data_IF_280381624280
#
_entry.id   IF_280381624280
#
_cell.length_a   1.000
_cell.length_b   1.000
_cell.length_c   1.000
_cell.angle_alpha   90.00
_cell.angle_beta   90.00
_cell.angle_gamma   90.00
#
_symmetry.space_group_name_H-M   'P 1'
#
loop_
_entity.id
_entity.type
_entity.pdbx_description
1 polymer ?
#
# COMPACT_ATOMS: atom_id res chain seq x y z
N UNK A 1 9.27 -9.01 8.10
CA UNK A 1 8.61 -8.31 7.43
C UNK A 1 7.62 -7.12 8.41
N UNK A 2 8.09 -5.79 7.24
CA UNK A 2 7.10 -4.44 8.38
C UNK A 2 6.97 -3.05 7.62
N UNK A 3 5.99 -2.66 7.50
CA UNK A 3 5.59 -1.10 6.79
C UNK A 3 6.27 0.08 7.46
N UNK A 4 7.07 0.30 6.98
CA UNK A 4 8.00 1.51 7.61
C UNK A 4 7.12 3.25 7.25
N UNK A 5 6.58 3.07 6.26
CA UNK A 5 6.00 4.20 6.51
C UNK A 5 4.89 4.12 5.55
N UNK A 6 3.32 4.65 5.76
CA UNK A 6 2.14 4.88 4.99
C UNK A 6 1.79 5.81 4.63
N UNK A 7 1.42 6.60 3.88
CA UNK A 7 0.83 8.19 3.70
C UNK A 7 -0.42 7.64 2.59
N UNK A 8 -1.75 7.94 3.50
CA UNK A 8 -3.04 8.18 2.52
C UNK A 8 -2.52 8.80 1.17
N UNK A 9 -3.34 8.13 -0.19
CA UNK A 9 -3.61 9.08 -1.38
C UNK A 9 -4.96 9.55 -1.54
N UNK A 10 -5.63 10.34 -1.97
CA UNK A 10 -6.28 11.21 -2.09
C UNK A 10 -7.02 10.70 -3.60
N UNK A 11 -7.03 9.70 -4.05
CA UNK A 11 -7.29 9.27 -5.43
C UNK A 11 -9.34 9.65 -5.40
N UNK A 12 -9.26 10.10 -6.40
CA UNK A 12 -10.73 10.71 -6.81
C UNK A 12 -11.16 10.10 -7.97
N UNK A 13 -10.79 9.14 -8.31
CA UNK A 13 -11.51 8.52 -9.90
C UNK A 13 -11.97 7.19 -10.18
N UNK A 14 -13.12 7.12 -10.79
CA UNK A 14 -13.94 5.68 -11.10
C UNK A 14 -12.89 4.63 -11.97
N UNK A 15 -12.55 3.57 -10.76
CA UNK A 15 -11.93 2.72 -10.99
C UNK A 15 -11.21 1.68 -10.11
N UNK A 16 -10.34 1.08 -10.06
CA UNK A 16 -9.02 0.82 -8.65
C UNK A 16 -8.55 1.69 -8.29
N UNK A 17 -9.01 2.42 -7.22
CA UNK A 17 -8.58 3.59 -6.64
C UNK A 17 -6.97 3.35 -5.62
N UNK A 18 -6.09 4.05 -5.62
CA UNK A 18 -4.83 3.96 -4.94
C UNK A 18 -5.39 4.71 -3.96
N UNK A 19 -5.05 3.90 -2.52
CA UNK A 19 -5.58 4.40 -1.28
C UNK A 19 -4.36 4.82 -1.19
N UNK A 20 -3.15 4.36 -0.54
CA UNK A 20 -1.73 4.80 0.23
C UNK A 20 -0.48 4.43 -0.53
N UNK A 21 0.22 5.56 -1.00
CA UNK A 21 1.99 5.03 -0.84
C UNK A 21 2.45 4.34 0.35
N UNK A 22 3.49 3.57 0.18
CA UNK A 22 4.02 2.77 1.31
C UNK A 22 5.46 2.38 0.86
N UNK A 23 5.85 2.03 2.37
CA UNK A 23 7.11 2.06 2.37
C UNK A 23 7.45 0.49 3.09
N UNK A 24 7.98 -0.76 2.33
CA UNK A 24 8.46 -1.77 3.14
C UNK A 24 9.91 -2.20 3.51
N UNK A 25 10.31 -3.12 5.01
CA UNK A 25 10.89 -3.83 5.38
C UNK A 25 10.95 -5.51 4.91
N UNK A 26 11.18 -5.99 3.96
CA UNK A 26 10.78 -7.29 3.32
C UNK A 26 11.38 -8.15 4.29
N UNK A 27 12.91 -8.09 4.83
CA UNK A 27 13.33 -8.84 5.93
C UNK A 27 14.54 -7.65 6.46
N UNK A 28 15.09 -8.53 7.21
CA UNK A 28 16.81 -7.43 7.74
C UNK A 28 17.62 -7.44 6.45
N UNK A 29 17.51 -7.85 5.52
CA UNK A 29 18.39 -7.63 4.11
C UNK A 29 18.03 -6.51 2.47
N UNK A 30 16.41 -6.81 2.89
CA UNK A 30 15.75 -5.91 2.07
C UNK A 30 14.21 -5.24 2.17
N UNK A 31 14.71 -3.73 1.66
CA UNK A 31 13.87 -2.89 1.83
C UNK A 31 13.18 -2.43 0.26
N UNK A 32 12.23 -2.27 -0.02
CA UNK A 32 11.17 -1.62 -1.13
C UNK A 32 10.45 -0.33 -0.74
N UNK A 33 10.74 0.55 -1.54
CA UNK A 33 10.00 1.79 -1.32
C UNK A 33 9.36 2.64 -1.87
N UNK A 34 7.93 2.99 -2.79
CA UNK A 34 7.00 3.76 -3.07
C UNK A 34 5.79 2.34 -4.15
N UNK A 35 5.71 1.43 -2.54
CA UNK A 35 4.99 0.54 -2.87
C UNK A 35 3.20 1.16 -2.71
N UNK A 36 2.23 0.63 -3.67
CA UNK A 36 1.05 1.05 -3.59
C UNK A 36 -0.01 0.00 -3.41
N UNK A 37 -0.51 0.81 -2.26
CA UNK A 37 -1.79 -0.09 -1.82
C UNK A 37 -2.86 0.33 -2.36
N UNK A 38 -4.15 -0.49 -3.44
CA UNK A 38 -4.88 -0.65 -4.70
C UNK A 38 -5.76 -1.03 -3.75
N UNK A 39 -6.94 -0.51 -4.16
CA UNK A 39 -8.88 -1.23 -4.33
C UNK A 39 -9.11 -1.18 -5.28
N UNK A 40 -9.84 -2.66 -5.37
CA UNK A 40 -10.50 -2.39 -6.76
C UNK A 40 -12.03 -2.45 -6.38
N UNK A 41 -12.90 -2.19 -7.59
CA UNK A 41 -14.33 -2.10 -7.25
C UNK A 41 -14.82 -2.55 -6.78
N UNK A 42 -14.90 -4.53 -6.37
CA UNK A 42 -15.20 -5.16 -5.27
C UNK A 42 -14.54 -5.05 -4.17
N UNK A 43 -14.03 -4.01 -3.77
CA UNK A 43 -13.35 -3.61 -2.42
C UNK A 43 -11.97 -4.70 -2.11
N UNK A 44 -11.29 -5.67 -3.22
CA UNK A 44 -10.22 -6.46 -2.78
C UNK A 44 -9.20 -5.34 -2.84
N UNK A 45 -8.30 -5.69 -1.78
CA UNK A 45 -7.27 -5.03 -1.62
C UNK A 45 -5.93 -5.68 -2.29
N UNK A 46 -4.79 -4.81 -3.19
CA UNK A 46 -3.53 -5.54 -3.53
C UNK A 46 -2.60 -4.54 -3.69
N UNK A 47 -1.34 -5.07 -3.49
CA UNK A 47 -0.25 -4.38 -3.84
C UNK A 47 0.60 -4.22 -5.13
N UNK A 48 0.91 -3.37 -5.58
CA UNK A 48 1.55 -2.93 -6.54
C UNK A 48 2.82 -2.24 -6.47
N UNK A 49 3.78 -3.33 -6.22
CA UNK A 49 5.17 -2.59 -7.13
C UNK A 49 5.51 -1.02 -7.34
N UNK A 50 6.72 -0.19 -7.26
CA UNK A 50 7.18 0.70 -7.80
C UNK A 50 7.37 0.23 -9.48
N UNK A 51 6.74 1.54 -10.13
CA UNK A 51 6.97 1.43 -11.45
C UNK A 51 8.71 2.25 -11.69
N UNK A 52 9.55 2.13 -12.53
CA UNK A 52 10.86 3.16 -13.10
C UNK A 52 10.15 3.76 -14.65
N UNK A 53 11.13 4.22 -14.74
CA UNK A 53 10.78 5.02 -16.11
C UNK A 53 10.70 4.56 -17.38
N UNK A 54 9.63 5.42 -17.57
CA UNK A 54 8.72 4.34 -19.44
C UNK A 54 7.72 2.92 -18.98
N UNK A 55 7.24 3.38 -17.17
CA UNK A 55 6.30 2.20 -16.61
C UNK A 55 6.98 0.74 -16.48
N UNK A 56 8.08 0.57 -16.46
CA UNK A 56 8.40 -0.78 -16.32
C UNK A 56 8.64 -1.43 -14.64
N UNK A 57 8.28 -2.12 -14.32
CA UNK A 57 8.07 -2.52 -13.03
C UNK A 57 9.55 -2.66 -12.64
N UNK A 58 9.37 -2.22 -11.26
CA UNK A 58 10.75 -2.93 -10.66
C UNK A 58 10.45 -4.02 -10.10
N UNK A 59 9.79 -4.30 -9.18
CA UNK A 59 9.37 -5.55 -8.93
C UNK A 59 8.68 -6.94 -9.14
N UNK A 60 8.37 -7.98 -8.87
CA UNK A 60 7.05 -8.65 -8.61
C UNK A 60 7.47 -9.64 -7.58
N UNK A 61 6.37 -9.62 -6.80
CA UNK A 61 5.90 -11.04 -5.59
C UNK A 61 5.51 -11.98 -6.02
N UNK A 62 5.74 -13.43 -5.22
CA UNK A 62 4.82 -14.31 -5.98
C UNK A 62 3.32 -13.87 -4.94
N UNK A 63 2.25 -14.80 -5.79
CA UNK A 63 0.98 -14.61 -4.98
C UNK A 63 0.99 -14.34 -3.85
N UNK A 64 1.34 -15.72 -3.03
CA UNK A 64 1.68 -15.85 -1.41
C UNK A 64 2.26 -14.62 -1.10
N UNK A 65 3.53 -13.90 -1.35
CA UNK A 65 4.26 -12.61 -1.05
C UNK A 65 3.24 -11.55 -0.78
N UNK A 66 2.38 -11.55 -1.90
CA UNK A 66 1.79 -10.35 -2.60
C UNK A 66 0.62 -10.31 -1.52
N UNK A 67 -0.02 -11.36 -0.90
CA UNK A 67 -1.15 -11.33 -0.27
C UNK A 67 -0.60 -11.56 1.12
N UNK A 68 0.42 -11.57 1.63
CA UNK A 68 0.73 -11.09 2.79
C UNK A 68 1.38 -9.68 3.14
N UNK A 69 2.05 -9.15 2.15
CA UNK A 69 1.97 -7.86 2.02
C UNK A 69 0.99 -6.54 1.78
N UNK A 70 0.39 -7.06 1.29
CA UNK A 70 -1.27 -6.86 1.11
C UNK A 70 -2.35 -6.84 3.02
N UNK A 71 -1.59 -7.81 3.33
CA UNK A 71 -2.51 -7.38 4.55
C UNK A 71 -1.29 -6.99 5.24
N UNK A 72 -0.26 -6.96 5.69
CA UNK A 72 0.18 -5.62 6.22
C UNK A 72 -0.26 -4.26 6.22
N UNK A 73 -0.08 -4.17 4.77
CA UNK A 73 -0.32 -2.83 4.59
C UNK A 73 -1.52 -2.40 4.81
N UNK A 74 -2.56 -3.23 4.55
CA UNK A 74 -4.23 -2.94 5.26
C UNK A 74 -3.87 -2.74 5.96
N UNK A 75 -3.64 -3.50 7.44
CA UNK A 75 -3.72 -3.23 8.91
C UNK A 75 -3.15 -2.07 9.26
N UNK A 76 -2.01 -1.55 8.86
CA UNK A 76 -1.09 -0.47 9.13
C UNK A 76 -2.36 0.92 8.25
N UNK A 77 -2.86 0.95 7.42
CA UNK A 77 -3.42 1.60 7.03
C UNK A 77 -4.84 2.18 7.64
N UNK A 78 -5.54 1.04 7.95
CA UNK A 78 -6.79 1.12 8.50
C UNK A 78 -6.45 1.79 9.66
N UNK A 79 -5.56 1.24 11.05
CA UNK A 79 -5.12 2.11 12.22
C UNK A 79 -4.22 3.83 11.84
N UNK A 80 -3.89 3.81 10.61
CA UNK A 80 -3.93 5.28 10.52
C UNK A 80 -4.85 5.92 10.09
N UNK A 81 -5.65 5.42 9.29
CA UNK A 81 -6.90 6.12 9.15
C UNK A 81 -8.18 6.35 10.49
N UNK A 82 -7.90 5.47 11.47
CA UNK A 82 -8.67 5.36 12.63
C UNK A 82 -8.10 6.46 13.38
N UNK A 83 -6.72 6.58 13.79
CA UNK A 83 -6.01 7.10 14.37
C UNK A 83 -6.12 9.14 13.83
N UNK A 84 -6.06 9.24 12.47
CA UNK A 84 -6.95 10.99 11.97
C UNK A 84 -8.03 10.93 11.51
N UNK A 85 -8.70 10.10 12.04
CA UNK A 85 -10.24 10.33 11.93
C UNK A 85 -11.09 10.96 13.18
N UNK A 86 -10.47 10.68 14.10
CA UNK A 86 -10.72 10.73 15.67
C UNK A 86 -10.77 12.32 15.70
N UNK A 87 -9.29 12.58 15.52
CA UNK A 87 -9.14 14.38 15.66
C UNK A 87 -9.12 15.48 14.86
N UNK A 88 -10.99 14.96 14.14
CA UNK A 88 -11.44 15.93 13.51
C UNK A 88 -12.94 16.45 13.97
N UNK A 89 -12.87 16.08 15.33
CA UNK A 89 -14.17 17.09 16.49
C UNK A 89 -13.25 17.63 17.45
N UNK A 90 -13.17 19.17 17.40
CA UNK A 90 -12.11 19.68 18.18
C UNK A 90 -12.94 21.08 17.62
#
# INVERSE_FOLDING_TARGET
>A
MRILDIKPIADLGGGSRALAVFDLELNSDMRVYGLKLMESPDGRRIVYAPNGNGGRRLATFSPELAAEISKAANAKFEGHVTANGTNSKG
#
